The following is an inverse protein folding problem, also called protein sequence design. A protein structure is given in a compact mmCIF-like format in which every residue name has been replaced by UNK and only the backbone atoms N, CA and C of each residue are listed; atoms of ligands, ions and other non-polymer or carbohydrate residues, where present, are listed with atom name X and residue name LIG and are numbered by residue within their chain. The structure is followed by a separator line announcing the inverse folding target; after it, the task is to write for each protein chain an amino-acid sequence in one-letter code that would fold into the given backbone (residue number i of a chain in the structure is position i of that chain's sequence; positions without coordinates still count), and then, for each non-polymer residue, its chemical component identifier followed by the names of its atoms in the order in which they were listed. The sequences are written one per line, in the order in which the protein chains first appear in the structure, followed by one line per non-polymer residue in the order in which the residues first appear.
data_IF_637002498964
#
_entry.id   IF_637002498964
#
_cell.length_a   1.000
_cell.length_b   1.000
_cell.length_c   1.000
_cell.angle_alpha   90.00
_cell.angle_beta   90.00
_cell.angle_gamma   90.00
#
_symmetry.space_group_name_H-M   'P 1'
#
loop_
_entity.id
_entity.type
_entity.pdbx_description
1 polymer ?
#
# COMPACT_ATOMS: atom_id res chain seq x y z
N UNK A 1 1.27 15.45 12.67
CA UNK A 1 1.22 14.05 11.44
C UNK A 1 0.87 14.28 10.36
N UNK A 2 1.20 13.66 9.50
CA UNK A 2 0.24 13.62 8.07
C UNK A 2 -0.87 12.65 7.93
N UNK A 3 -1.77 13.00 7.27
CA UNK A 3 -3.03 12.53 7.12
C UNK A 3 -2.70 10.48 7.07
N UNK A 4 -3.78 9.74 7.34
CA UNK A 4 -3.22 8.20 7.09
C UNK A 4 -3.20 7.91 5.00
N UNK A 5 -2.35 7.04 5.37
CA UNK A 5 -2.14 6.61 3.83
C UNK A 5 -1.98 4.87 4.09
N UNK A 6 -1.99 4.56 2.82
CA UNK A 6 -2.21 3.38 2.22
C UNK A 6 -0.59 2.79 1.81
N UNK A 7 -0.65 1.67 2.17
CA UNK A 7 0.86 1.20 2.00
C UNK A 7 0.73 0.10 1.00
N UNK A 8 1.23 0.00 -0.23
CA UNK A 8 1.55 -0.61 -1.38
C UNK A 8 2.89 -1.58 -1.21
N UNK A 9 2.99 -2.41 -1.73
CA UNK A 9 3.82 -3.71 -1.59
C UNK A 9 5.51 -2.96 -2.09
N UNK A 10 6.01 -1.83 -2.97
CA UNK A 10 7.01 -1.76 -3.23
C UNK A 10 7.13 -0.55 -2.21
N UNK A 11 6.57 0.24 -1.94
CA UNK A 11 6.75 1.47 -1.04
C UNK A 11 6.73 0.67 0.11
N UNK A 12 6.27 0.20 1.04
CA UNK A 12 6.40 -0.20 2.23
C UNK A 12 7.71 -0.88 2.33
N UNK A 13 7.95 -1.97 0.94
CA UNK A 13 9.70 -2.77 1.14
C UNK A 13 10.47 -1.39 1.24
N UNK A 14 10.46 -0.55 0.11
CA UNK A 14 11.29 0.37 0.35
C UNK A 14 11.68 1.11 1.83
N UNK A 15 10.20 1.76 2.07
CA UNK A 15 10.19 2.42 3.67
C UNK A 15 10.56 1.45 4.47
N UNK A 16 10.86 0.45 4.28
CA UNK A 16 11.51 -0.71 5.38
C UNK A 16 12.88 -0.86 5.27
N UNK A 17 13.19 -0.50 3.94
CA UNK A 17 14.44 -1.03 3.80
C UNK A 17 15.87 -0.46 4.73
N UNK A 18 16.71 -0.92 4.99
CA UNK A 18 17.84 -0.48 5.75
C UNK A 18 19.48 -0.49 5.03
N UNK A 19 20.18 -0.14 5.07
CA UNK A 19 22.03 -0.03 4.91
C UNK A 19 22.01 -0.96 6.03
N UNK A 20 23.42 -1.68 5.92
CA UNK A 20 24.34 -2.47 6.52
C UNK A 20 24.29 -1.69 7.95
N UNK A 21 24.79 -0.31 8.30
CA UNK A 21 24.72 0.50 9.01
C UNK A 21 23.13 0.29 10.06
N UNK A 22 21.68 0.08 9.33
CA UNK A 22 21.03 0.47 9.81
C UNK A 22 20.65 1.48 9.62
N UNK A 23 20.86 2.38 8.49
CA UNK A 23 20.32 3.79 8.03
C UNK A 23 18.85 3.34 7.18
N UNK A 24 18.12 4.60 6.93
CA UNK A 24 17.19 4.26 6.06
C UNK A 24 17.74 3.93 4.73
N UNK A 25 17.36 3.10 3.64
CA UNK A 25 17.89 3.01 2.14
C UNK A 25 16.94 4.23 1.16
N UNK A 26 15.88 4.55 1.26
CA UNK A 26 15.49 5.22 0.59
C UNK A 26 14.78 6.22 1.94
N UNK A 27 15.51 7.17 1.84
CA UNK A 27 15.18 8.26 3.48
C UNK A 27 13.55 8.81 2.88
N UNK A 28 13.33 9.34 1.54
CA UNK A 28 11.67 9.96 1.09
C UNK A 28 10.99 8.87 1.56
N UNK A 29 11.04 7.35 1.23
CA UNK A 29 9.90 6.51 1.85
C UNK A 29 9.61 5.98 2.84
N UNK A 30 10.85 6.52 3.64
CA UNK A 30 10.85 6.22 5.31
C UNK A 30 9.90 7.43 5.90
N UNK A 31 10.34 8.44 5.55
CA UNK A 31 10.00 9.35 6.19
C UNK A 31 8.40 9.82 5.37
N UNK A 32 8.28 9.31 4.65
CA UNK A 32 6.26 9.38 3.90
C UNK A 32 5.71 8.44 4.90
N UNK A 33 6.28 7.30 5.36
CA UNK A 33 5.90 6.11 6.12
C UNK A 33 6.11 6.38 7.70
N UNK A 34 7.39 7.41 8.55
CA UNK A 34 6.91 7.62 9.67
C UNK A 34 5.92 9.00 10.24
N UNK A 35 5.77 9.88 9.20
CA UNK A 35 4.97 11.14 9.64
C UNK A 35 3.65 10.90 9.11
N UNK A 36 2.88 9.35 8.50
CA UNK A 36 1.82 9.40 8.47
C UNK A 36 0.49 8.76 9.90
N UNK A 37 -0.03 9.74 10.02
CA UNK A 37 -1.21 9.45 11.43
C UNK A 37 -1.88 7.55 11.26
N UNK A 38 -1.83 7.36 10.44
CA UNK A 38 -1.75 5.98 10.41
C UNK A 38 -1.30 5.28 9.03
N UNK A 39 -1.19 3.88 8.89
CA UNK A 39 -0.60 3.38 7.81
C UNK A 39 -1.30 2.14 8.09
N UNK A 40 -2.34 2.14 6.43
CA UNK A 40 -3.39 0.87 6.41
C UNK A 40 -2.36 0.11 5.49
N UNK A 41 -2.18 -1.40 5.79
CA UNK A 41 -2.04 -2.13 5.29
C UNK A 41 -2.87 -3.34 4.35
N UNK A 42 -3.10 -3.36 3.22
CA UNK A 42 -4.22 -4.08 2.89
C UNK A 42 -3.18 -5.66 2.71
N UNK A 43 -4.36 -6.53 3.28
CA UNK A 43 -3.92 -8.19 3.20
C UNK A 43 -3.64 -8.60 2.29
N UNK A 44 -3.93 -8.04 0.97
CA UNK A 44 -2.95 -8.82 -0.16
C UNK A 44 -2.25 -8.11 -0.55
N UNK A 45 -1.65 -6.82 0.10
CA UNK A 45 -0.28 -6.41 -0.19
C UNK A 45 0.53 -7.21 1.26
N UNK A 46 -0.04 -7.41 2.02
CA UNK A 46 1.13 -8.21 3.35
C UNK A 46 1.47 -9.37 2.91
N UNK A 47 0.62 -9.82 1.91
CA UNK A 47 0.82 -11.36 1.89
C UNK A 47 1.86 -11.46 0.16
N UNK A 48 2.22 -10.36 -0.57
CA UNK A 48 2.87 -9.94 -1.74
C UNK A 48 4.32 -9.38 -1.21
N UNK A 49 4.17 -8.80 0.27
CA UNK A 49 5.16 -8.49 1.09
C UNK A 49 5.67 -10.04 1.63
N UNK A 50 5.19 -10.70 2.06
CA UNK A 50 5.69 -12.03 2.22
C UNK A 50 6.56 -12.53 1.37
N UNK A 51 5.88 -12.71 -0.14
CA UNK A 51 6.54 -13.75 -1.17
C UNK A 51 8.04 -12.56 -1.17
N UNK A 52 8.13 -11.51 -0.81
CA UNK A 52 9.33 -10.74 -1.43
C UNK A 52 10.39 -10.56 -0.07
N UNK A 53 10.27 -11.36 0.96
CA UNK A 53 10.93 -11.39 2.41
C UNK A 53 11.07 -12.91 2.73
N UNK A 54 10.49 -13.64 1.31
CA UNK A 54 10.74 -15.29 1.37
C UNK A 54 12.07 -15.74 2.08
N UNK A 55 13.24 -14.72 2.14
CA UNK A 55 14.53 -14.97 2.18
C UNK A 55 15.13 -14.69 3.81
N UNK A 56 13.94 -13.77 4.20
CA UNK A 56 14.46 -12.54 5.23
C UNK A 56 13.12 -13.01 6.10
N UNK A 57 13.14 -14.14 6.72
CA UNK A 57 11.93 -14.34 7.30
C UNK A 57 12.23 -14.01 8.57
N UNK A 58 13.11 -13.26 9.57
CA UNK A 58 13.05 -12.46 10.32
C UNK A 58 12.41 -11.13 10.47
N UNK A 59 12.80 -10.60 9.03
CA UNK A 59 12.54 -9.23 9.17
C UNK A 59 10.89 -9.44 8.38
N UNK A 60 10.21 -10.46 8.25
CA UNK A 60 9.09 -10.47 7.50
C UNK A 60 8.29 -10.94 9.39
N UNK A 61 8.64 -11.56 10.09
CA UNK A 61 8.36 -11.74 11.41
C UNK A 61 8.04 -10.65 12.14
N UNK A 62 9.41 -9.72 12.15
CA UNK A 62 8.92 -7.89 12.79
C UNK A 62 8.06 -7.62 12.25
N UNK A 63 8.33 -6.98 11.26
CA UNK A 63 7.08 -6.72 10.49
C UNK A 63 5.45 -7.16 10.79
N UNK A 64 4.77 -8.30 10.82
CA UNK A 64 3.95 -8.94 11.45
C UNK A 64 3.41 -8.83 12.53
N UNK A 65 4.81 -8.74 13.54
CA UNK A 65 4.56 -8.25 14.98
C UNK A 65 4.23 -6.81 15.05
N UNK A 66 4.80 -5.83 14.35
CA UNK A 66 4.74 -4.38 14.46
C UNK A 66 3.12 -4.07 13.72
N UNK A 67 2.77 -4.75 12.62
CA UNK A 67 1.62 -4.35 12.10
C UNK A 67 0.50 -4.45 13.08
N UNK A 68 0.47 -5.97 13.93
CA UNK A 68 -0.52 -6.28 14.64
C UNK A 68 -0.69 -5.97 16.07
N UNK A 69 0.58 -5.15 16.36
CA UNK A 69 0.74 -4.07 17.65
C UNK A 69 -0.01 -2.95 17.59
N UNK A 70 -1.40 -3.01 18.96
CA UNK A 70 -1.72 -2.06 18.59
C UNK A 70 -1.71 -0.80 19.36
N UNK A 71 0.31 -0.79 19.75
CA UNK A 71 0.82 0.51 20.18
C UNK A 71 1.51 1.12 19.04
N UNK A 72 1.28 0.57 17.83
CA UNK A 72 1.94 1.11 16.44
C UNK A 72 0.49 1.50 15.62
N UNK A 73 0.87 2.42 14.69
CA UNK A 73 0.78 3.07 13.78
C UNK A 73 -0.01 2.33 12.44
N UNK A 74 0.10 1.15 12.76
CA UNK A 74 -0.27 0.33 11.31
C UNK A 74 -1.70 -0.44 11.93
N UNK A 75 -2.39 -0.37 10.47
CA UNK A 75 -3.67 -0.92 10.48
C UNK A 75 -3.92 -1.98 9.41
N UNK A 76 -3.95 -3.21 9.46
CA UNK A 76 -4.19 -4.45 8.96
C UNK A 76 -5.84 -4.42 8.55
N UNK A 77 -5.97 -4.43 6.74
CA UNK A 77 -7.24 -4.34 6.77
C UNK A 77 -7.46 -5.55 5.59
N UNK A 78 -8.40 -6.54 5.61
CA UNK A 78 -8.81 -7.40 4.96
C UNK A 78 -9.51 -6.88 3.62
N UNK A 79 -9.36 -7.67 2.26
CA UNK A 79 -10.34 -6.85 1.39
C UNK A 79 -11.75 -7.43 2.04
N UNK A 80 -12.80 -6.68 1.69
CA UNK A 80 -14.42 -7.09 1.51
C UNK A 80 -14.50 -7.67 0.49
N UNK A 81 -15.34 -8.40 0.24
CA UNK A 81 -15.79 -8.97 -1.39
C UNK A 81 -16.19 -8.18 -1.88
N UNK A 82 -16.95 -7.07 -1.51
CA UNK A 82 -17.03 -5.50 -2.49
C UNK A 82 -16.15 -5.18 -3.01
N UNK A 83 -14.84 -5.08 -2.48
CA UNK A 83 -13.66 -4.50 -2.91
C UNK A 83 -12.89 -5.40 -4.02
N UNK A 84 -13.02 -6.75 -3.35
CA UNK A 84 -12.86 -7.42 -4.78
C UNK A 84 -13.22 -7.47 -5.63
N UNK A 85 -15.04 -7.32 -6.15
CA UNK A 85 -15.75 -6.90 -7.09
C UNK A 85 -15.50 -5.72 -7.64
N UNK A 86 -14.98 -4.37 -6.96
CA UNK A 86 -14.69 -3.53 -7.31
C UNK A 86 -13.21 -3.11 -8.10
N UNK A 87 -12.33 -4.03 -7.55
CA UNK A 87 -11.16 -4.29 -8.19
C UNK A 87 -10.99 -4.59 -9.76
N UNK A 88 -11.92 -5.64 -9.38
CA UNK A 88 -12.28 -6.30 -10.92
C UNK A 88 -12.28 -5.34 -12.01
N UNK A 89 -13.51 -4.45 -11.33
CA UNK A 89 -14.38 -3.38 -12.19
C UNK A 89 -13.22 -2.56 -13.22
N UNK A 90 -12.89 -2.00 -11.76
CA UNK A 90 -11.55 -0.89 -11.90
C UNK A 90 -10.32 -1.65 -12.95
N UNK A 91 -10.16 -3.02 -12.81
CA UNK A 91 -9.24 -3.43 -13.71
C UNK A 91 -9.46 -3.40 -15.29
N UNK A 92 -10.82 -3.72 -15.27
CA UNK A 92 -11.64 -3.80 -16.54
C UNK A 92 -11.87 -2.31 -17.55
N UNK A 93 -11.85 -1.91 -16.69
CA UNK A 93 -12.07 0.18 -17.07
C UNK A 93 -10.65 0.41 -17.20
N UNK A 94 -9.78 0.23 -16.94
CA UNK A 94 -8.24 0.37 -17.18
C UNK A 94 -7.59 -0.47 -17.61
N UNK A 95 -7.80 -1.55 -18.39
CA UNK A 95 -7.62 -2.43 -18.81
C UNK A 95 -5.78 -2.42 -19.57
N UNK A 96 -5.93 -1.38 -20.10
CA UNK A 96 -4.45 -1.01 -20.34
C UNK A 96 -3.64 -1.07 -19.47
N UNK A 97 -3.56 -1.07 -18.61
CA UNK A 97 -3.15 -0.85 -17.07
C UNK A 97 -2.14 -2.22 -16.01
N UNK A 98 -2.99 -3.26 -16.82
CA UNK A 98 -3.10 -4.56 -16.28
C UNK A 98 -2.85 -4.60 -14.77
N UNK A 99 -3.79 -3.66 -14.09
CA UNK A 99 -3.63 -3.80 -12.48
C UNK A 99 -3.31 -5.08 -11.92
N UNK A 100 -4.55 -6.34 -12.16
CA UNK A 100 -4.45 -7.41 -11.17
C UNK A 100 -4.92 -6.88 -10.16
N UNK A 101 -4.76 -8.16 -9.00
CA UNK A 101 -5.63 -7.81 -8.14
C UNK A 101 -5.20 -7.18 -6.99
N UNK A 102 -3.68 -7.16 -6.74
CA UNK A 102 -3.36 -6.50 -5.56
C UNK A 102 -3.09 -5.05 -5.64
N UNK A 103 -3.56 -4.34 -7.02
CA UNK A 103 -3.28 -2.90 -7.21
C UNK A 103 -4.99 -2.65 -7.29
N UNK A 104 -5.64 -3.42 -8.09
CA UNK A 104 -7.34 -3.48 -7.75
C UNK A 104 -7.54 -2.87 -6.63
N UNK A 105 -7.45 -4.08 -5.39
CA UNK A 105 -8.22 -4.00 -4.46
C UNK A 105 -7.41 -2.94 -3.40
N UNK A 106 -6.35 -2.36 -3.63
CA UNK A 106 -5.61 -1.22 -2.89
C UNK A 106 -6.47 0.25 -3.75
N UNK A 107 -6.67 0.21 -4.63
CA UNK A 107 -7.81 1.04 -5.12
C UNK A 107 -8.87 1.26 -4.78
N UNK A 108 -9.81 0.03 -4.84
CA UNK A 108 -11.04 -0.15 -3.93
C UNK A 108 -11.37 0.08 -2.31
N UNK A 109 -10.02 -0.12 -2.04
CA UNK A 109 -9.89 0.36 -0.60
C UNK A 109 -9.76 1.56 -0.54
N UNK A 110 -8.59 2.76 -0.87
CA UNK A 110 -8.40 3.57 -1.14
C UNK A 110 -10.07 4.68 -1.20
N UNK A 111 -10.72 4.09 -2.06
CA UNK A 111 -12.32 4.60 -2.77
C UNK A 111 -13.09 4.45 -1.43
N UNK A 112 -13.18 2.94 -0.72
CA UNK A 112 -14.10 2.82 -0.04
C UNK A 112 -13.90 3.50 1.77
N UNK A 113 -12.19 3.88 1.96
CA UNK A 113 -11.73 4.06 3.25
C UNK A 113 -12.11 6.20 2.70
N UNK A 114 -12.02 6.02 1.60
CA UNK A 114 -11.65 7.51 1.11
C UNK A 114 -10.38 8.01 2.16
N UNK A 115 -9.46 7.19 1.45
CA UNK A 115 -7.82 7.78 1.66
C UNK A 115 -7.43 7.43 0.42
N UNK A 116 -6.67 8.56 0.05
CA UNK A 116 -6.31 8.35 -1.35
C UNK A 116 -4.97 8.87 -1.64
N UNK A 117 -3.77 8.44 -0.69
CA UNK A 117 -2.70 8.79 -0.33
C UNK A 117 -1.96 7.48 -0.30
N UNK A 118 -1.02 7.43 -1.56
CA UNK A 118 -0.48 5.65 -1.48
C UNK A 118 1.04 6.15 -1.32
N UNK A 119 1.06 5.36 -0.50
CA UNK A 119 2.84 4.82 -0.76
C UNK A 119 3.09 3.63 -1.41
N UNK A 120 3.86 4.26 -2.65
CA UNK A 120 4.22 3.18 -3.87
C UNK A 120 5.28 3.52 -4.59
N UNK A 121 5.49 2.50 -5.15
CA UNK A 121 6.81 2.65 -6.15
C UNK A 121 6.41 3.03 -8.00
N UNK A 122 4.64 2.34 -7.47
CA UNK A 122 3.89 2.34 -9.22
C UNK A 122 3.57 3.48 -9.62
N UNK A 123 4.55 4.94 -10.01
CA UNK A 123 3.67 5.99 -10.33
C UNK A 123 3.30 5.64 -11.94
N UNK A 124 3.41 5.11 -12.52
CA UNK A 124 2.64 5.06 -14.18
C UNK A 124 1.59 4.07 -14.20
N UNK A 125 0.95 3.55 -13.09
CA UNK A 125 -0.26 2.40 -13.39
C UNK A 125 -1.09 3.65 -12.20
N UNK A 126 -0.64 3.71 -10.94
CA UNK A 126 -1.80 4.35 -10.24
C UNK A 126 -1.59 5.89 -10.11
N UNK A 127 -0.84 6.74 -10.89
CA UNK A 127 -1.06 7.61 -11.69
C UNK A 127 -1.87 8.16 -12.75
N UNK A 128 -1.89 6.94 -13.16
CA UNK A 128 -3.26 6.95 -14.53
C UNK A 128 -4.33 6.84 -13.66
N UNK A 129 -4.40 5.90 -13.07
CA UNK A 129 -5.86 5.36 -12.32
C UNK A 129 -6.22 6.56 -11.57
N UNK A 130 -7.86 6.40 -11.76
CA UNK A 130 -9.11 7.19 -11.37
C UNK A 130 -9.77 6.02 -10.32
N UNK A 131 -10.54 7.02 -9.46
CA UNK A 131 -11.22 6.06 -8.69
C UNK A 131 -12.45 7.25 -8.33
N UNK A 132 -13.48 6.46 -7.46
CA UNK A 132 -14.53 7.80 -7.18
C UNK A 132 -16.00 7.20 -8.15
N UNK A 133 -16.91 7.29 -7.50
CA UNK A 133 -18.18 6.78 -8.32
C UNK A 133 -17.94 7.29 -10.03
N UNK A 134 -17.58 8.16 -10.13
CA UNK A 134 -17.34 9.28 -11.24
C UNK A 134 -16.07 8.59 -12.13
N UNK A 135 -14.97 7.56 -11.56
CA UNK A 135 -13.63 7.78 -12.11
C UNK A 135 -12.45 8.85 -12.52
N UNK A 136 -12.87 10.12 -11.31
CA UNK A 136 -12.48 11.28 -11.95
C UNK A 136 -11.50 11.57 -10.90
N UNK A 137 -11.16 11.24 -9.32
CA UNK A 137 -10.68 11.25 -8.05
C UNK A 137 -9.26 10.71 -8.69
N UNK A 138 -8.16 11.27 -8.30
CA UNK A 138 -6.77 11.10 -8.51
C UNK A 138 -6.27 10.61 -7.41
N UNK A 139 -5.19 9.52 -7.37
CA UNK A 139 -4.78 9.06 -5.78
C UNK A 139 -3.45 10.49 -6.20
N UNK A 140 -3.15 10.00 -4.72
CA UNK A 140 -1.63 10.68 -4.23
C UNK A 140 -1.05 10.34 -4.15
N UNK A 141 0.48 10.15 -4.81
CA UNK A 141 1.67 8.87 -4.47
C UNK A 141 2.49 9.94 -3.79
N UNK A 142 2.91 8.99 -2.95
CA UNK A 142 4.03 9.09 -1.93
C UNK A 142 5.26 8.22 -2.19
N UNK A 143 6.28 8.76 -2.13
CA UNK A 143 7.18 10.02 -1.79
C UNK A 143 6.86 11.11 -2.38
#
# INVERSE_FOLDING_TARGET
MSPPIIADTGGLLRALARTREGAPSFQDYEAALTSASVIIVPGLVLAEVDYFLRDSRAAMRKLAAEIFDPGTRYEYELPLPSDIVRALELDARFAQLNLGLVDGTVAALAERRRVYRILSTDRRDFGALRVGPRLTRPLELLP
#
